data_IF_001248779589
#
_entry.id   IF_001248779589
#
_cell.length_a   1.000
_cell.length_b   1.000
_cell.length_c   1.000
_cell.angle_alpha   90.00
_cell.angle_beta   90.00
_cell.angle_gamma   90.00
#
_symmetry.space_group_name_H-M   'P 1'
#
loop_
_entity.id
_entity.type
_entity.pdbx_description
1 polymer ?
#
# COMPACT_ATOMS: atom_id res chain seq x y z
N UNK A 1 34.44 0.09 13.19
CA UNK A 1 35.25 1.06 12.06
C UNK A 1 33.99 0.51 10.90
N UNK A 2 33.70 2.16 10.19
CA UNK A 2 32.67 1.69 9.13
C UNK A 2 32.64 1.34 7.94
N UNK A 3 32.09 0.40 7.70
CA UNK A 3 32.09 -0.12 6.04
C UNK A 3 30.78 0.51 5.72
N UNK A 4 30.43 1.25 5.18
CA UNK A 4 28.75 1.74 4.61
C UNK A 4 29.87 1.90 3.10
N UNK A 5 30.73 2.38 2.58
CA UNK A 5 31.71 2.48 1.61
C UNK A 5 31.51 1.39 1.00
N UNK A 6 32.38 0.06 1.89
CA UNK A 6 32.06 -1.27 1.47
C UNK A 6 31.32 -1.87 0.23
N UNK A 7 31.34 -2.72 -0.38
CA UNK A 7 30.75 -3.77 -1.11
C UNK A 7 29.25 -4.29 -0.32
N UNK A 8 27.92 -4.17 -0.98
CA UNK A 8 27.14 -5.31 -0.31
C UNK A 8 27.83 -6.33 -0.01
N UNK A 9 28.23 -6.81 -0.92
CA UNK A 9 28.76 -8.85 -0.46
C UNK A 9 29.53 -8.70 0.40
N UNK A 10 30.94 -8.11 1.14
CA UNK A 10 31.18 -7.96 1.57
C UNK A 10 30.80 -7.27 3.09
N UNK A 11 29.84 -6.49 2.90
CA UNK A 11 29.59 -6.11 4.00
C UNK A 11 28.18 -6.67 5.06
N UNK A 12 27.79 -8.14 3.49
CA UNK A 12 26.74 -9.08 4.48
C UNK A 12 27.95 -10.33 5.01
N UNK A 13 29.49 -10.61 3.99
CA UNK A 13 29.83 -11.64 4.63
C UNK A 13 30.46 -11.09 6.25
N UNK A 14 30.59 -10.07 6.14
CA UNK A 14 31.12 -9.53 7.92
C UNK A 14 29.91 -9.83 8.67
N UNK A 15 28.45 -9.06 8.27
CA UNK A 15 27.79 -9.56 9.14
C UNK A 15 27.72 -11.38 9.36
N UNK A 16 27.25 -11.76 8.73
CA UNK A 16 27.00 -13.10 9.02
C UNK A 16 28.54 -13.72 9.31
N UNK A 17 29.79 -13.21 9.23
CA UNK A 17 30.90 -13.81 10.08
C UNK A 17 30.93 -13.27 11.61
N UNK A 18 29.68 -11.85 12.35
CA UNK A 18 29.73 -11.62 13.50
C UNK A 18 29.10 -12.61 13.79
N UNK A 19 27.94 -12.92 13.12
CA UNK A 19 26.57 -13.50 14.17
C UNK A 19 27.03 -15.09 14.40
N UNK A 20 27.88 -15.49 13.49
CA UNK A 20 28.60 -16.65 13.44
C UNK A 20 29.18 -16.83 14.66
N UNK A 21 30.04 -15.79 15.16
CA UNK A 21 30.64 -15.92 16.44
C UNK A 21 30.30 -15.29 17.64
N UNK A 22 29.15 -15.19 17.17
CA UNK A 22 28.33 -14.49 18.44
C UNK A 22 28.22 -15.93 19.83
N UNK A 23 28.38 -15.46 21.16
CA UNK A 23 28.58 -16.79 21.98
C UNK A 23 27.05 -17.38 22.07
N UNK A 24 27.02 -18.26 22.45
CA UNK A 24 25.49 -19.21 22.82
C UNK A 24 24.71 -18.19 23.65
N UNK A 25 25.28 -17.92 24.80
CA UNK A 25 24.72 -16.54 26.11
C UNK A 25 24.35 -15.46 25.40
N UNK A 26 24.85 -15.37 24.20
CA UNK A 26 24.40 -13.53 23.53
C UNK A 26 23.52 -14.28 22.41
N UNK A 27 23.87 -15.14 21.81
CA UNK A 27 22.50 -15.73 20.59
C UNK A 27 21.30 -16.64 20.70
N UNK A 28 21.43 -16.96 22.14
CA UNK A 28 20.12 -17.44 22.74
C UNK A 28 18.79 -17.10 23.35
N UNK A 29 19.39 -15.96 23.39
CA UNK A 29 17.97 -15.26 24.31
C UNK A 29 17.94 -14.10 23.01
N UNK A 30 18.31 -13.46 22.08
CA UNK A 30 17.95 -12.42 21.12
C UNK A 30 17.64 -13.41 19.92
N UNK A 31 16.52 -12.72 19.35
CA UNK A 31 15.67 -12.61 18.02
C UNK A 31 16.71 -12.36 17.06
N UNK A 32 17.85 -12.79 16.50
CA UNK A 32 18.81 -12.17 15.56
C UNK A 32 19.02 -13.17 14.54
N UNK A 33 18.80 -12.81 13.68
CA UNK A 33 19.05 -13.61 12.19
C UNK A 33 19.09 -12.64 11.14
N UNK A 34 20.22 -13.34 9.99
CA UNK A 34 20.46 -12.63 9.20
C UNK A 34 19.44 -12.92 8.00
N UNK A 35 18.58 -11.87 7.36
CA UNK A 35 17.58 -12.06 6.53
C UNK A 35 18.65 -12.65 5.00
N UNK A 36 17.70 -14.14 4.65
CA UNK A 36 18.16 -15.26 4.17
C UNK A 36 18.45 -14.09 2.65
N UNK A 37 19.62 -14.50 1.98
CA UNK A 37 19.31 -13.87 0.33
C UNK A 37 18.28 -15.18 -0.27
N UNK A 38 17.54 -14.82 -1.09
CA UNK A 38 16.80 -15.33 -2.42
C UNK A 38 17.94 -15.80 -3.20
N UNK A 39 17.89 -17.22 -3.83
CA UNK A 39 18.39 -17.59 -4.71
C UNK A 39 17.37 -18.55 -5.91
N UNK A 40 17.70 -17.73 -7.28
CA UNK A 40 17.22 -18.64 -7.95
C UNK A 40 17.47 -18.98 -9.07
N UNK A 41 17.39 -19.67 -10.24
CA UNK A 41 18.53 -20.09 -11.15
C UNK A 41 18.35 -18.44 -12.13
N UNK A 42 17.52 -18.25 -12.81
CA UNK A 42 17.37 -16.98 -13.34
C UNK A 42 16.22 -16.26 -12.83
N UNK A 43 15.65 -15.19 -13.57
CA UNK A 43 14.88 -14.33 -13.56
C UNK A 43 13.47 -14.81 -13.85
N UNK A 44 13.37 -15.60 -14.31
CA UNK A 44 11.99 -17.34 -13.92
C UNK A 44 11.78 -17.41 -13.21
N UNK A 45 12.47 -17.94 -12.27
CA UNK A 45 12.70 -18.71 -10.97
C UNK A 45 12.61 -17.67 -9.88
N UNK A 46 12.76 -16.58 -10.17
CA UNK A 46 12.99 -14.82 -9.29
C UNK A 46 11.22 -14.76 -9.39
N UNK A 47 10.98 -14.32 -10.90
CA UNK A 47 9.64 -14.07 -10.86
C UNK A 47 8.77 -15.05 -10.35
N UNK A 48 8.61 -16.16 -10.14
CA UNK A 48 7.77 -17.06 -9.40
C UNK A 48 7.63 -17.61 -7.89
N UNK A 49 9.37 -16.91 -7.32
CA UNK A 49 8.98 -16.89 -6.24
C UNK A 49 8.51 -15.20 -5.58
N UNK A 50 8.22 -14.53 -6.27
CA UNK A 50 7.69 -12.87 -6.10
C UNK A 50 6.96 -13.53 -6.40
N UNK A 51 6.09 -14.33 -7.22
CA UNK A 51 4.48 -14.47 -7.39
C UNK A 51 3.77 -15.06 -5.70
N UNK A 52 4.55 -15.88 -5.71
CA UNK A 52 4.16 -16.71 -3.99
C UNK A 52 4.30 -15.55 -3.18
N UNK A 53 5.26 -14.21 -2.85
CA UNK A 53 5.37 -13.72 -1.65
C UNK A 53 4.56 -13.05 -1.04
N UNK A 54 3.18 -12.94 -1.16
CA UNK A 54 1.76 -12.70 -0.66
C UNK A 54 1.64 -14.11 0.30
N UNK A 55 2.06 -15.48 0.36
CA UNK A 55 1.86 -16.32 1.20
C UNK A 55 2.77 -16.32 2.30
N UNK A 56 3.77 -15.70 1.71
CA UNK A 56 5.19 -15.44 3.09
C UNK A 56 4.42 -13.81 3.96
N UNK A 57 3.83 -13.02 3.70
CA UNK A 57 3.32 -11.72 3.86
C UNK A 57 4.27 -11.11 3.79
N UNK A 58 4.62 -11.21 2.97
CA UNK A 58 5.63 -9.98 1.56
C UNK A 58 4.91 -9.54 0.50
N UNK A 59 5.65 -8.02 0.26
CA UNK A 59 4.93 -7.30 -0.86
C UNK A 59 5.45 -7.54 -1.93
N UNK A 60 6.43 -8.57 -2.15
CA UNK A 60 7.42 -8.42 -3.21
C UNK A 60 8.40 -8.68 -2.91
N UNK A 61 9.94 -8.62 -3.74
CA UNK A 61 10.97 -9.13 -3.35
C UNK A 61 11.81 -7.49 -3.53
N UNK A 62 13.11 -7.53 -2.71
CA UNK A 62 13.73 -6.48 -2.85
C UNK A 62 15.43 -6.69 -3.41
N UNK A 63 15.89 -6.08 -4.44
CA UNK A 63 16.71 -6.84 -5.38
C UNK A 63 17.80 -5.65 -5.20
N UNK A 64 18.89 -6.05 -5.06
CA UNK A 64 20.16 -5.46 -4.55
C UNK A 64 21.19 -5.82 -5.68
N UNK A 65 21.74 -4.77 -5.85
CA UNK A 65 23.24 -4.53 -6.35
C UNK A 65 24.75 -5.03 -5.56
N UNK A 66 25.37 -6.36 -5.73
CA UNK A 66 26.12 -6.88 -4.81
C UNK A 66 27.29 -5.89 -4.48
N UNK A 67 27.86 -5.50 -5.43
CA UNK A 67 29.09 -3.93 -5.48
C UNK A 67 28.33 -3.05 -5.55
N UNK A 68 27.33 -2.51 -4.91
CA UNK A 68 26.35 -1.48 -4.30
C UNK A 68 27.58 -0.80 -2.81
N UNK A 69 27.80 0.12 -2.70
CA UNK A 69 27.45 0.73 -1.27
C UNK A 69 26.59 0.95 -0.53
N UNK A 70 26.87 1.92 0.76
CA UNK A 70 25.31 1.97 1.47
C UNK A 70 25.19 3.46 1.67
N UNK A 71 24.44 3.83 0.57
CA UNK A 71 23.77 5.51 0.91
C UNK A 71 22.96 5.39 1.51
N UNK A 72 23.31 6.94 1.95
CA UNK A 72 22.38 8.10 3.00
C UNK A 72 21.46 8.54 1.53
N UNK A 73 20.34 8.70 2.60
CA UNK A 73 19.11 9.09 1.59
C UNK A 73 18.61 8.18 0.37
N UNK A 74 17.99 8.88 -0.46
CA UNK A 74 17.48 8.29 -1.67
C UNK A 74 18.12 8.19 -2.97
N UNK A 75 19.15 7.21 -2.73
CA UNK A 75 19.65 7.25 -4.38
C UNK A 75 18.85 6.14 -4.93
N UNK A 76 18.91 6.56 -6.39
CA UNK A 76 18.13 5.50 -7.68
C UNK A 76 19.50 4.50 -8.03
N UNK A 77 19.13 3.40 -8.78
CA UNK A 77 19.98 2.74 -9.58
C UNK A 77 20.71 1.55 -8.82
N UNK A 78 20.74 1.20 -7.43
CA UNK A 78 21.52 -0.18 -6.88
C UNK A 78 20.38 -0.71 -5.64
N UNK A 79 19.30 -0.09 -5.49
CA UNK A 79 18.04 -1.01 -4.81
C UNK A 79 16.81 -0.77 -6.01
N UNK A 80 16.01 -2.28 -5.76
CA UNK A 80 14.85 -1.78 -6.69
C UNK A 80 13.51 -2.57 -5.63
N UNK A 81 13.16 -2.03 -5.17
CA UNK A 81 11.59 -3.36 -4.78
C UNK A 81 10.86 -3.66 -6.32
N UNK A 82 10.89 -4.78 -6.51
CA UNK A 82 9.94 -5.43 -7.21
C UNK A 82 8.64 -6.30 -6.44
N UNK A 83 7.86 -4.90 -6.64
CA UNK A 83 6.63 -5.60 -6.02
C UNK A 83 5.70 -6.18 -6.67
N UNK A 84 4.54 -6.95 -5.86
CA UNK A 84 3.47 -7.63 -6.47
C UNK A 84 2.16 -6.28 -6.56
N UNK A 85 1.49 -6.92 -8.03
CA UNK A 85 0.71 -5.91 -7.88
C UNK A 85 -0.31 -5.41 -7.09
N UNK A 86 -0.72 -4.39 -6.47
CA UNK A 86 -2.07 -4.46 -5.41
C UNK A 86 -2.94 -4.82 -5.67
N UNK A 87 -3.55 -5.09 -4.96
CA UNK A 87 -5.11 -5.33 -4.38
C UNK A 87 -6.00 -4.35 -5.21
N UNK A 88 -7.28 -4.21 -5.83
CA UNK A 88 -7.85 -3.71 -6.24
C UNK A 88 -9.46 -3.56 -5.78
N UNK A 89 -10.01 -2.86 -5.87
CA UNK A 89 -11.62 -2.59 -5.41
C UNK A 89 -12.20 -1.37 -6.30
N UNK A 90 -13.57 -1.37 -6.54
CA UNK A 90 -14.35 -0.44 -7.34
C UNK A 90 -15.05 -0.13 -6.20
N UNK A 91 -15.14 0.77 -5.66
CA UNK A 91 -15.92 1.63 -4.14
C UNK A 91 -16.61 3.12 -4.79
N UNK A 92 -17.68 3.41 -4.49
CA UNK A 92 -18.07 5.13 -4.44
C UNK A 92 -17.66 5.69 -3.43
N UNK A 93 -17.48 7.56 -3.85
CA UNK A 93 -16.87 8.04 -2.93
C UNK A 93 -18.28 8.67 -1.82
N UNK A 94 -18.26 8.91 -0.80
CA UNK A 94 -19.65 8.98 0.09
C UNK A 94 -19.02 10.22 0.78
N UNK A 95 -17.73 10.55 1.13
CA UNK A 95 -17.38 12.01 1.84
C UNK A 95 -16.29 12.12 0.89
N UNK A 96 -16.16 13.99 0.86
CA UNK A 96 -14.91 14.61 0.85
C UNK A 96 -14.18 15.12 1.87
N UNK A 97 -13.01 15.04 2.19
CA UNK A 97 -12.87 16.00 3.52
C UNK A 97 -11.80 17.10 2.80
N UNK A 98 -11.63 18.48 3.21
CA UNK A 98 -10.33 19.57 2.37
C UNK A 98 -9.21 19.02 3.17
N UNK A 99 -8.19 19.35 2.26
CA UNK A 99 -6.77 19.16 2.76
C UNK A 99 -6.04 20.29 3.44
N UNK A 100 -4.93 20.11 3.96
CA UNK A 100 -4.00 21.11 4.32
C UNK A 100 -3.43 21.57 3.66
N UNK A 101 -2.82 22.68 4.49
CA UNK A 101 -1.71 23.40 4.25
C UNK A 101 -1.69 24.16 2.55
N UNK A 102 -0.70 23.76 1.56
CA UNK A 102 -0.98 23.52 0.21
C UNK A 102 -2.42 24.12 -0.50
N UNK A 103 -2.76 22.64 0.21
CA UNK A 103 -4.27 21.82 -0.65
C UNK A 103 -5.53 22.36 0.17
N UNK A 104 -5.86 23.24 1.06
CA UNK A 104 -6.73 23.32 1.63
C UNK A 104 -7.76 24.35 1.29
N UNK A 105 -7.47 24.29 -0.30
CA UNK A 105 -8.73 24.76 -1.06
C UNK A 105 -9.12 23.63 -2.11
N UNK A 106 -8.52 22.65 -1.63
CA UNK A 106 -9.23 21.59 -2.36
C UNK A 106 -9.73 20.23 -1.39
N UNK A 107 -10.49 19.51 -1.80
CA UNK A 107 -11.03 17.84 -1.07
C UNK A 107 -9.49 17.14 -1.85
N UNK A 108 -9.00 16.61 -0.61
CA UNK A 108 -7.53 15.61 -0.90
C UNK A 108 -8.21 14.25 -0.16
N UNK A 109 -9.02 13.87 0.76
CA UNK A 109 -9.09 13.70 1.61
C UNK A 109 -10.78 12.34 1.38
N UNK A 110 -10.66 11.23 0.66
CA UNK A 110 -12.31 11.09 0.46
C UNK A 110 -12.39 9.49 1.24
N UNK A 111 -13.87 9.36 1.50
CA UNK A 111 -14.49 8.03 1.93
C UNK A 111 -14.93 7.58 1.14
N UNK A 112 -15.05 6.18 1.08
CA UNK A 112 -15.19 5.05 0.39
C UNK A 112 -15.89 4.32 1.03
N UNK A 113 -17.33 4.08 0.28
CA UNK A 113 -17.69 2.54 0.57
C UNK A 113 -18.31 1.78 -0.72
N UNK A 114 -18.67 0.30 -0.46
CA UNK A 114 -18.63 -1.07 -1.16
C UNK A 114 -20.22 -1.10 -0.86
N UNK A 115 -21.05 -2.13 -1.69
CA UNK A 115 -22.17 -2.26 -1.40
C UNK A 115 -22.27 -3.68 -0.10
N UNK A 116 -23.57 -3.20 0.42
CA UNK A 116 -23.73 -5.09 1.32
C UNK A 116 -25.29 -4.91 1.32
N UNK A 117 -25.09 -5.78 0.25
CA UNK A 117 -26.62 -6.05 -0.23
C UNK A 117 -27.81 -4.93 -0.78
N UNK A 118 -28.21 -3.97 -0.46
CA UNK A 118 -28.60 -3.06 -1.10
C UNK A 118 -28.47 -1.38 -0.48
N UNK A 119 -27.79 -1.56 0.63
CA UNK A 119 -26.83 -0.65 1.19
C UNK A 119 -25.49 -0.28 0.87
N UNK A 120 -24.75 0.88 0.72
CA UNK A 120 -23.85 1.16 0.35
C UNK A 120 -22.82 2.02 2.06
N UNK A 121 -21.95 0.94 2.53
CA UNK A 121 -21.27 0.97 3.12
C UNK A 121 -19.79 1.79 3.53
N UNK A 122 -19.34 2.58 4.30
CA UNK A 122 -18.28 3.47 3.95
C UNK A 122 -17.34 2.04 4.44
N UNK A 123 -15.86 2.15 4.22
CA UNK A 123 -14.83 1.00 4.13
C UNK A 123 -13.34 1.76 4.06
N UNK A 124 -13.13 2.68 3.85
CA UNK A 124 -11.84 2.98 3.82
C UNK A 124 -11.36 4.78 3.58
N UNK A 125 -11.11 5.08 3.45
CA UNK A 125 -10.32 6.73 3.22
C UNK A 125 -9.31 6.31 2.20
N UNK A 126 -9.10 7.46 1.33
CA UNK A 126 -7.56 6.77 0.59
C UNK A 126 -7.47 8.83 0.42
N UNK A 127 -6.52 9.11 -0.35
CA UNK A 127 -6.12 10.73 -0.34
C UNK A 127 -4.67 10.97 -1.47
N UNK A 128 -4.49 9.23 -2.10
CA UNK A 128 -3.25 9.77 -3.14
C UNK A 128 -3.87 8.68 -4.41
N UNK A 129 -3.15 9.07 -5.38
CA UNK A 129 -3.15 8.49 -6.34
C UNK A 129 -3.86 9.47 -7.57
N UNK A 130 -4.37 10.50 -7.12
CA UNK A 130 -4.80 11.62 -8.23
C UNK A 130 -4.18 12.73 -8.76
N UNK A 131 -4.16 12.82 -9.72
CA UNK A 131 -3.59 14.13 -10.81
C UNK A 131 -3.78 15.79 -9.91
N UNK A 132 -3.54 16.59 -9.84
CA UNK A 132 -3.53 17.68 -9.55
C UNK A 132 -4.62 17.91 -10.34
N UNK A 133 -5.01 17.78 -11.54
CA UNK A 133 -6.34 17.90 -12.57
C UNK A 133 -7.43 17.30 -12.14
N UNK A 134 -7.29 16.20 -11.48
CA UNK A 134 -8.28 15.37 -10.90
C UNK A 134 -8.78 15.86 -9.82
N UNK A 135 -8.05 16.04 -9.14
CA UNK A 135 -8.04 17.02 -7.39
C UNK A 135 -9.10 18.15 -7.92
N UNK A 136 -8.75 18.82 -8.84
CA UNK A 136 -9.36 20.22 -9.21
C UNK A 136 -10.74 20.03 -9.79
N UNK A 137 -10.86 18.86 -10.58
CA UNK A 137 -12.20 18.72 -10.81
C UNK A 137 -13.05 17.83 -9.82
N UNK A 138 -12.83 17.03 -9.00
CA UNK A 138 -13.43 16.60 -7.82
C UNK A 138 -13.70 17.63 -7.12
N UNK A 139 -13.06 18.30 -6.78
CA UNK A 139 -12.84 19.36 -5.63
C UNK A 139 -14.52 20.17 -6.50
N UNK A 140 -14.09 20.41 -7.64
CA UNK A 140 -15.55 21.55 -8.21
C UNK A 140 -16.93 20.46 -8.30
N UNK A 141 -16.75 19.25 -8.22
CA UNK A 141 -17.87 18.49 -8.33
C UNK A 141 -18.29 18.19 -7.00
N UNK A 142 -17.67 18.26 -5.81
CA UNK A 142 -17.92 18.11 -4.65
C UNK A 142 -18.34 19.16 -4.13
N UNK A 143 -17.86 20.64 -4.18
CA UNK A 143 -19.12 22.26 -4.22
C UNK A 143 -19.95 21.95 -4.90
N UNK A 144 -20.47 21.71 -5.53
CA UNK A 144 -21.82 21.80 -6.31
C UNK A 144 -22.55 20.32 -5.93
N UNK A 145 -22.35 19.14 -5.56
CA UNK A 145 -22.84 17.93 -5.08
C UNK A 145 -23.29 17.91 -3.58
N UNK A 146 -22.66 18.63 -2.86
CA UNK A 146 -22.71 18.45 -1.41
C UNK A 146 -23.81 18.33 -0.94
N UNK A 147 -24.36 17.51 -0.37
CA UNK A 147 -25.52 16.84 0.01
C UNK A 147 -25.27 17.91 2.28
N UNK A 148 -24.64 16.96 2.32
CA UNK A 148 -24.67 17.56 3.80
C UNK A 148 -22.99 18.14 3.95
N UNK A 149 -22.92 19.26 5.64
CA UNK A 149 -21.53 19.09 5.84
C UNK A 149 -21.51 19.18 7.28
N UNK A 150 -20.30 18.80 7.60
CA UNK A 150 -19.66 18.19 8.82
C UNK A 150 -18.15 18.73 8.96
N UNK A 151 -18.21 20.23 9.56
CA UNK A 151 -17.04 20.95 9.34
C UNK A 151 -16.41 21.22 8.14
N UNK A 152 -15.18 20.16 8.10
CA UNK A 152 -14.08 19.89 7.35
C UNK A 152 -14.78 19.14 6.00
N UNK A 153 -15.55 18.42 6.19
CA UNK A 153 -16.15 17.11 5.76
C UNK A 153 -17.38 17.55 4.62
N UNK A 154 -17.62 16.77 3.72
CA UNK A 154 -18.96 16.80 2.76
C UNK A 154 -19.67 15.31 2.40
N UNK A 155 -20.88 15.60 2.48
CA UNK A 155 -21.79 14.11 2.22
C UNK A 155 -21.58 14.62 0.71
N UNK A 156 -21.22 13.65 -0.21
CA UNK A 156 -21.68 13.67 -1.44
C UNK A 156 -22.62 12.39 -1.95
N UNK A 157 -23.37 12.61 -2.98
CA UNK A 157 -24.18 11.44 -3.71
C UNK A 157 -23.03 10.61 -4.54
N UNK A 158 -23.67 9.60 -3.87
CA UNK A 158 -22.59 7.79 -4.08
C UNK A 158 -22.78 7.63 -6.29
N UNK A 159 -22.18 8.64 -6.59
CA UNK A 159 -22.22 8.71 -7.73
C UNK A 159 -20.93 8.28 -8.39
N UNK A 160 -19.69 8.98 -8.03
CA UNK A 160 -18.24 8.68 -8.51
C UNK A 160 -17.70 7.41 -8.01
N UNK A 161 -17.06 6.36 -9.19
CA UNK A 161 -16.49 5.01 -8.47
C UNK A 161 -14.54 5.76 -8.62
N UNK A 162 -14.25 5.19 -8.15
CA UNK A 162 -12.67 4.92 -7.90
C UNK A 162 -12.05 3.36 -7.53
N UNK A 163 -11.39 2.99 -8.25
CA UNK A 163 -10.61 1.63 -8.50
C UNK A 163 -9.38 2.17 -7.41
N UNK A 164 -9.91 1.48 -5.84
CA UNK A 164 -8.62 1.54 -4.71
C UNK A 164 -7.57 0.07 -4.77
N UNK A 165 -6.57 0.83 -4.99
CA UNK A 165 -5.22 -0.20 -5.21
C UNK A 165 -4.78 -0.50 -3.42
N UNK A 166 -4.43 -1.48 -3.14
CA UNK A 166 -4.23 -1.75 -1.86
C UNK A 166 -3.14 -2.93 -1.38
N UNK A 167 -1.96 -2.75 -0.61
CA UNK A 167 -1.09 -3.70 -0.51
C UNK A 167 -1.37 -5.16 0.51
N UNK A 168 -2.12 -4.72 1.68
CA UNK A 168 -2.48 -5.63 3.10
C UNK A 168 -4.12 -5.07 3.05
N UNK A 169 -4.52 -6.37 3.51
CA UNK A 169 -5.91 -6.05 4.55
C UNK A 169 -5.91 -6.54 5.82
N UNK A 170 -5.83 -5.77 6.64
CA UNK A 170 -6.06 -6.16 8.12
C UNK A 170 -7.21 -5.66 8.53
N UNK A 171 -7.73 -6.89 9.39
CA UNK A 171 -8.77 -6.73 10.04
C UNK A 171 -8.80 -5.61 11.42
N UNK A 172 -9.34 -4.52 11.50
CA UNK A 172 -9.49 -3.24 12.07
C UNK A 172 -10.51 -3.39 12.89
N UNK A 173 -10.60 -3.25 14.73
CA UNK A 173 -11.76 -3.35 15.25
C UNK A 173 -12.15 -1.61 15.17
N UNK A 174 -11.17 -0.50 14.77
CA UNK A 174 -11.94 0.96 14.60
C UNK A 174 -12.31 1.07 13.67
N UNK A 175 -12.42 0.62 12.44
CA UNK A 175 -13.51 1.06 11.30
C UNK A 175 -14.11 -0.38 11.06
N UNK A 176 -15.05 -0.11 10.44
CA UNK A 176 -16.11 -1.29 10.10
C UNK A 176 -15.86 -1.97 9.11
N UNK A 177 -14.85 -1.53 8.39
CA UNK A 177 -13.85 -2.38 6.79
C UNK A 177 -12.65 -3.10 7.22
N UNK A 178 -12.19 -2.09 8.53
CA UNK A 178 -10.19 -2.71 8.53
C UNK A 178 -9.32 -2.60 7.69
N UNK A 179 -9.57 -2.01 6.79
CA UNK A 179 -8.43 -1.75 5.49
C UNK A 179 -7.66 -0.46 5.31
N UNK A 180 -6.40 -0.59 5.15
CA UNK A 180 -5.59 0.36 4.94
C UNK A 180 -5.43 0.58 3.51
N UNK A 181 -5.56 1.39 2.99
CA UNK A 181 -5.41 1.61 0.90
C UNK A 181 -4.35 3.23 1.41
N UNK A 182 -4.00 2.84 -0.28
CA UNK A 182 -2.88 3.61 -0.65
C UNK A 182 -2.74 4.35 -2.11
N UNK A 183 -3.85 3.72 -3.02
CA UNK A 183 -3.97 4.45 -4.43
C UNK A 183 -5.09 4.39 -4.95
N UNK A 184 -5.29 5.50 -5.14
CA UNK A 184 -6.87 6.03 -6.31
C UNK A 184 -6.43 6.29 -7.80
N UNK A 185 -7.67 5.74 -8.13
CA UNK A 185 -7.66 5.71 -9.50
C UNK A 185 -8.98 5.88 -10.02
N UNK A 186 -9.27 7.17 -10.53
CA UNK A 186 -10.93 7.39 -11.23
C UNK A 186 -11.17 7.22 -12.25
N UNK A 187 -12.12 5.87 -12.01
CA UNK A 187 -13.07 5.16 -12.83
C UNK A 187 -14.30 6.11 -13.43
N UNK A 188 -13.68 6.75 -14.37
CA UNK A 188 -15.43 7.67 -15.59
C UNK A 188 -15.83 6.63 -16.04
N UNK A 189 -15.56 5.04 -16.37
CA UNK A 189 -16.01 4.43 -16.93
C UNK A 189 -17.41 3.51 -16.27
N UNK A 190 -17.22 3.14 -15.01
CA UNK A 190 -17.65 2.68 -14.30
C UNK A 190 -18.58 3.77 -13.41
N UNK A 191 -20.07 3.04 -12.91
CA UNK A 191 -21.23 3.24 -12.29
C UNK A 191 -21.29 2.79 -10.99
N UNK A 192 -22.12 3.17 -9.99
CA UNK A 192 -22.59 2.78 -8.98
C UNK A 192 -23.22 1.21 -8.79
N UNK A 193 -23.30 1.21 -10.12
CA UNK A 193 -23.87 -0.61 -10.29
C UNK A 193 -22.38 -1.25 -10.43
N UNK A 194 -21.45 -1.00 -10.99
CA UNK A 194 -20.40 -1.92 -10.86
C UNK A 194 -19.09 -1.63 -9.89
N UNK A 195 -19.73 -0.80 -8.36
CA UNK A 195 -18.76 -1.48 -7.36
C UNK A 195 -18.77 -2.72 -6.72
N UNK A 196 -17.59 -2.98 -6.00
CA UNK A 196 -17.53 -4.21 -5.54
C UNK A 196 -18.46 -4.39 -3.86
N UNK A 197 -18.45 -5.86 -3.07
CA UNK A 197 -19.31 -5.93 -2.44
C UNK A 197 -18.87 -5.97 -1.17
N UNK A 198 -19.23 -5.95 -0.30
CA UNK A 198 -18.47 -6.04 1.26
C UNK A 198 -18.23 -7.74 1.50
N UNK A 199 -18.71 -8.48 0.86
CA UNK A 199 -18.48 -9.37 0.54
C UNK A 199 -17.06 -10.46 -0.32
N UNK A 200 -17.03 -9.58 -1.49
CA UNK A 200 -16.03 -9.32 -1.99
C UNK A 200 -14.23 -9.49 -1.27
N UNK A 201 -14.69 -8.19 -0.34
CA UNK A 201 -13.18 -7.48 0.24
C UNK A 201 -12.72 -8.82 1.45
N UNK A 202 -14.26 -9.42 2.12
CA UNK A 202 -13.57 -10.40 3.16
C UNK A 202 -13.21 -11.43 2.25
N UNK A 203 -13.83 -12.27 1.09
CA UNK A 203 -12.89 -13.06 0.42
C UNK A 203 -11.54 -12.73 0.30
N UNK A 204 -11.46 -10.86 -0.05
CA UNK A 204 -9.89 -10.98 -0.42
C UNK A 204 -9.03 -10.86 1.02
N UNK A 205 -10.21 -10.43 1.99
CA UNK A 205 -8.90 -10.58 3.57
C UNK A 205 -8.82 -11.71 3.59
N UNK A 206 -9.42 -13.25 3.59
CA UNK A 206 -9.69 -14.53 3.81
C UNK A 206 -8.03 -15.14 3.09
N UNK A 207 -7.88 -14.33 1.10
CA UNK A 207 -7.15 -14.82 0.78
C UNK A 207 -5.56 -14.19 1.07
N UNK A 208 -5.90 -13.20 2.08
CA UNK A 208 -4.30 -12.88 2.43
C UNK A 208 -3.70 -12.90 3.64
N UNK A 209 -4.44 -14.19 4.47
CA UNK A 209 -4.38 -14.94 5.64
C UNK A 209 -3.42 -16.49 5.39
#
# INVERSE_FOLDING_TARGET
HDIRDQPLSRRRARLDAILQALPPHLSSGLPLAASSAIAAPDWDGLAMIRATARHEGAEGLMLKRLASPYFQGRKRGDWWKWKLDPWTVDAVMLYAQAGHGRRANLYTDFTFGVRDGNDIVPFAKAYSGLTDAEFNEITRWVQTHTLERFGPVRKVPAELVFEIGFEGIQASPRHKSGIALRLLRWRRDKGVADIDTLDSLRALLNAAR
#
